data_IF_850785707972
#
_entry.id   IF_850785707972
#
_cell.length_a   1.000
_cell.length_b   1.000
_cell.length_c   1.000
_cell.angle_alpha   90.00
_cell.angle_beta   90.00
_cell.angle_gamma   90.00
#
_symmetry.space_group_name_H-M   'P 1'
#
loop_
_entity.id
_entity.type
_entity.pdbx_description
1 polymer ?
#
# COMPACT_ATOMS: atom_id res chain seq x y z
N UNK A 1 -23.62 -67.54 57.62
CA UNK A 1 -23.73 -66.21 57.00
C UNK A 1 -22.59 -65.73 56.28
N UNK A 2 -22.53 -65.66 54.79
CA UNK A 2 -21.17 -64.51 54.03
C UNK A 2 -21.96 -63.55 53.61
N UNK A 3 -21.32 -62.69 53.69
CA UNK A 3 -22.32 -61.23 53.58
C UNK A 3 -21.58 -61.45 51.59
N UNK A 4 -22.31 -61.07 50.71
CA UNK A 4 -21.87 -60.67 49.27
C UNK A 4 -21.96 -59.22 49.37
N UNK A 5 -20.70 -58.58 49.30
CA UNK A 5 -20.83 -56.92 48.55
C UNK A 5 -21.07 -56.84 47.38
N UNK A 6 -22.14 -55.99 46.62
CA UNK A 6 -21.86 -56.13 45.10
C UNK A 6 -21.71 -54.20 44.68
N UNK A 7 -20.49 -54.39 44.22
CA UNK A 7 -19.89 -53.11 43.37
C UNK A 7 -20.71 -52.87 42.11
N UNK A 8 -21.47 -51.89 42.44
CA UNK A 8 -21.64 -51.59 40.83
C UNK A 8 -20.84 -50.59 40.25
N UNK A 9 -20.04 -50.81 39.26
CA UNK A 9 -19.29 -49.65 38.63
C UNK A 9 -20.45 -48.88 37.15
N UNK A 10 -20.63 -47.78 37.74
CA UNK A 10 -21.23 -47.09 37.07
C UNK A 10 -20.27 -46.72 35.52
N UNK A 11 -20.46 -47.15 34.92
CA UNK A 11 -19.88 -46.45 33.04
C UNK A 11 -20.18 -45.14 32.82
N UNK A 12 -19.40 -44.13 32.98
CA UNK A 12 -20.02 -42.78 32.56
C UNK A 12 -20.26 -42.95 30.76
N UNK A 13 -21.20 -42.68 30.35
CA UNK A 13 -21.35 -42.54 28.59
C UNK A 13 -21.10 -41.18 28.75
N UNK A 14 -19.79 -40.70 28.44
CA UNK A 14 -19.40 -39.43 27.68
C UNK A 14 -19.78 -39.08 25.92
N UNK A 15 -21.38 -39.01 26.24
CA UNK A 15 -21.58 -38.45 24.76
C UNK A 15 -21.04 -37.12 23.93
N UNK A 16 -20.33 -38.11 23.33
CA UNK A 16 -19.70 -36.45 22.05
C UNK A 16 -20.49 -35.96 21.30
N UNK A 17 -20.61 -35.10 21.36
CA UNK A 17 -21.81 -34.15 20.68
C UNK A 17 -21.32 -33.89 19.60
N UNK A 18 -20.95 -34.76 18.29
CA UNK A 18 -20.57 -34.52 16.82
C UNK A 18 -21.55 -33.38 16.52
N UNK A 19 -21.46 -32.06 16.50
CA UNK A 19 -21.52 -30.97 16.19
C UNK A 19 -21.70 -31.38 14.84
N UNK A 20 -22.90 -31.54 13.87
CA UNK A 20 -23.43 -31.70 12.27
C UNK A 20 -23.01 -30.59 11.89
N UNK A 21 -22.09 -30.17 11.09
CA UNK A 21 -21.86 -29.11 11.05
C UNK A 21 -23.40 -28.86 9.59
N UNK A 22 -23.63 -27.01 10.41
CA UNK A 22 -24.68 -27.10 9.51
C UNK A 22 -24.77 -26.87 7.89
N UNK A 23 -25.22 -27.75 7.24
CA UNK A 23 -24.73 -27.70 5.83
C UNK A 23 -25.88 -26.49 4.98
N UNK A 24 -25.70 -25.44 5.53
CA UNK A 24 -26.48 -23.95 5.04
C UNK A 24 -25.77 -24.35 3.15
N UNK A 25 -26.77 -24.20 2.02
CA UNK A 25 -26.68 -24.65 0.52
C UNK A 25 -26.21 -22.90 0.33
N UNK A 26 -25.11 -22.45 1.75
CA UNK A 26 -24.60 -21.19 0.75
C UNK A 26 -23.70 -21.44 -0.36
N UNK A 27 -23.63 -20.80 -1.46
CA UNK A 27 -23.06 -20.47 -2.36
C UNK A 27 -21.68 -20.68 -1.97
N UNK A 28 -20.61 -21.85 -2.03
CA UNK A 28 -19.37 -21.88 -1.58
C UNK A 28 -18.75 -21.97 -3.00
N UNK A 29 -17.99 -20.87 -3.33
CA UNK A 29 -17.15 -20.35 -4.14
C UNK A 29 -15.55 -21.35 -3.79
N UNK A 30 -15.57 -22.42 -4.75
CA UNK A 30 -14.55 -23.22 -4.98
C UNK A 30 -13.14 -22.36 -5.79
N UNK A 31 -12.22 -22.48 -5.88
CA UNK A 31 -10.96 -22.17 -6.16
C UNK A 31 -9.86 -22.00 -5.64
N UNK A 32 -8.76 -21.60 -6.11
CA UNK A 32 -6.96 -22.27 -5.57
C UNK A 32 -6.94 -21.31 -5.23
N UNK A 33 -7.26 -19.93 -5.32
CA UNK A 33 -6.63 -18.52 -5.00
C UNK A 33 -7.45 -17.70 -4.72
N UNK A 34 -7.92 -17.32 -3.18
CA UNK A 34 -8.63 -16.23 -3.22
C UNK A 34 -7.70 -15.33 -2.81
N UNK A 35 -7.63 -13.68 -3.55
CA UNK A 35 -7.39 -12.78 -3.35
C UNK A 35 -8.22 -11.62 -3.08
N UNK A 36 -7.29 -10.87 -1.62
CA UNK A 36 -8.68 -9.97 -0.89
C UNK A 36 -7.83 -9.17 -0.87
N UNK A 37 -8.71 -7.88 -1.90
CA UNK A 37 -8.62 -6.75 -2.66
C UNK A 37 -8.25 -6.22 -4.22
N UNK A 38 -9.26 -5.89 -4.79
CA UNK A 38 -9.00 -5.21 -6.06
C UNK A 38 -8.53 -4.11 -6.67
N UNK A 39 -7.16 -3.73 -5.80
CA UNK A 39 -5.92 -2.94 -5.92
C UNK A 39 -5.54 -3.28 -7.34
N UNK A 40 -4.20 -2.82 -7.71
CA UNK A 40 -3.43 -2.96 -8.37
C UNK A 40 -2.41 -3.89 -8.25
N UNK A 41 -2.41 -3.82 -6.88
CA UNK A 41 -1.68 -5.40 -6.75
C UNK A 41 -2.21 -6.40 -6.99
N UNK A 42 -3.18 -6.32 -6.47
CA UNK A 42 -4.25 -7.60 -6.11
C UNK A 42 -5.02 -7.91 -7.50
N UNK A 43 -5.36 -6.79 -8.61
CA UNK A 43 -5.68 -7.37 -9.57
C UNK A 43 -4.90 -7.79 -10.67
N UNK A 44 -3.40 -7.52 -10.64
CA UNK A 44 -2.13 -7.82 -11.50
C UNK A 44 -1.84 -9.23 -10.89
N UNK A 45 -1.61 -9.72 -9.58
CA UNK A 45 -1.87 -11.27 -9.02
C UNK A 45 -2.27 -12.02 -9.51
N UNK A 46 -3.97 -11.77 -9.85
CA UNK A 46 -4.80 -11.95 -10.53
C UNK A 46 -5.02 -12.50 -11.45
N UNK A 47 -4.21 -11.81 -12.35
CA UNK A 47 -3.81 -11.71 -13.93
C UNK A 47 -3.14 -13.04 -14.02
N UNK A 48 -2.11 -12.92 -13.08
CA UNK A 48 -0.72 -13.64 -13.89
C UNK A 48 -1.01 -15.13 -12.97
N UNK A 49 -2.14 -15.10 -11.73
CA UNK A 49 -2.58 -16.64 -11.38
C UNK A 49 -3.32 -17.34 -12.46
N UNK A 50 -4.44 -16.49 -13.06
CA UNK A 50 -5.29 -16.83 -14.20
C UNK A 50 -4.57 -17.15 -15.88
N UNK A 51 -3.57 -16.68 -15.90
CA UNK A 51 -2.67 -16.72 -16.87
C UNK A 51 -1.85 -17.91 -16.42
N UNK A 52 -1.62 -18.21 -15.32
CA UNK A 52 -0.82 -19.51 -14.97
C UNK A 52 -2.08 -20.76 -15.14
N UNK A 53 -3.04 -20.63 -15.22
CA UNK A 53 -3.74 -21.73 -15.06
C UNK A 53 -4.56 -21.79 -13.87
N UNK A 54 -4.12 -20.89 -13.00
CA UNK A 54 -5.61 -21.47 -11.28
C UNK A 54 -6.80 -20.25 -11.39
N UNK A 55 -7.71 -21.19 -10.75
CA UNK A 55 -8.88 -20.72 -10.70
C UNK A 55 -8.84 -19.29 -9.48
N UNK A 56 -8.92 -18.46 -9.37
CA UNK A 56 -9.43 -17.26 -8.61
C UNK A 56 -10.54 -16.93 -8.09
N UNK A 57 -10.87 -15.93 -7.18
CA UNK A 57 -11.63 -14.94 -6.84
C UNK A 57 -10.88 -13.81 -6.46
N UNK A 58 -11.44 -12.72 -6.76
CA UNK A 58 -10.97 -11.43 -6.18
C UNK A 58 -12.35 -11.34 -5.31
N UNK A 59 -11.67 -10.46 -4.00
CA UNK A 59 -13.24 -9.94 -3.15
C UNK A 59 -12.57 -8.49 -2.57
N UNK A 60 -13.26 -7.78 -2.80
CA UNK A 60 -13.20 -6.57 -3.20
C UNK A 60 -14.32 -5.43 -2.29
N UNK A 61 -13.98 -4.69 -0.99
CA UNK A 61 -15.03 -4.10 -0.12
C UNK A 61 -15.40 -3.19 -0.97
N UNK A 62 -15.27 -2.12 -2.18
CA UNK A 62 -15.89 -1.30 -3.20
C UNK A 62 -16.67 -1.43 -4.12
N UNK A 63 -17.45 -1.04 -4.76
CA UNK A 63 -18.36 -1.63 -5.55
C UNK A 63 -17.50 -1.53 -6.52
N UNK A 64 -16.45 -1.04 -7.04
CA UNK A 64 -15.13 -0.80 -8.03
C UNK A 64 -13.83 -1.33 -8.10
N UNK A 65 -13.09 -1.80 -8.79
CA UNK A 65 -11.81 -2.42 -8.54
C UNK A 65 -11.25 -0.81 -8.87
N UNK A 66 -9.27 -0.86 -8.48
CA UNK A 66 -8.80 0.12 -8.61
C UNK A 66 -8.11 0.35 -7.53
N UNK A 67 -8.36 0.43 -6.34
CA UNK A 67 -7.75 0.95 -4.84
C UNK A 67 -7.54 2.11 -5.42
N UNK A 68 -5.96 2.53 -4.76
CA UNK A 68 -5.62 3.72 -5.16
C UNK A 68 -5.43 4.05 -6.98
N UNK A 69 -6.00 3.29 -7.65
CA UNK A 69 -5.67 4.06 -9.11
C UNK A 69 -7.37 4.47 -9.40
N UNK A 70 -8.09 5.12 -9.16
CA UNK A 70 -9.39 5.73 -9.08
C UNK A 70 -9.86 6.70 -10.11
N UNK A 71 -10.26 6.66 -11.00
CA UNK A 71 -11.06 6.99 -12.05
C UNK A 71 -12.54 7.72 -11.65
N UNK A 72 -12.02 9.40 -11.22
CA UNK A 72 -13.78 10.01 -11.35
C UNK A 72 -13.75 10.82 -12.71
N UNK A 73 -15.32 10.09 -13.19
CA UNK A 73 -16.19 10.83 -14.00
C UNK A 73 -16.96 11.84 -13.51
N UNK A 74 -16.84 13.12 -14.11
CA UNK A 74 -17.09 14.56 -13.83
C UNK A 74 -18.79 14.46 -14.30
N UNK A 75 -19.93 14.42 -13.47
CA UNK A 75 -21.08 14.27 -13.84
C UNK A 75 -21.41 15.11 -15.09
N UNK A 76 -20.94 16.54 -14.93
CA UNK A 76 -21.40 17.22 -16.37
C UNK A 76 -20.78 17.95 -17.36
N UNK A 77 -19.20 17.18 -17.32
CA UNK A 77 -19.04 17.27 -18.20
C UNK A 77 -18.24 16.03 -18.74
N UNK A 78 -19.02 14.78 -18.44
CA UNK A 78 -18.64 12.99 -19.02
C UNK A 78 -17.16 13.11 -19.10
N UNK A 79 -16.12 13.84 -18.34
CA UNK A 79 -14.98 13.84 -18.36
C UNK A 79 -14.00 12.65 -17.82
N UNK A 80 -13.63 11.47 -17.80
CA UNK A 80 -13.00 10.78 -16.45
C UNK A 80 -11.58 11.68 -16.09
N UNK A 81 -11.40 11.82 -15.25
CA UNK A 81 -9.70 12.21 -14.42
C UNK A 81 -9.48 11.25 -13.84
N UNK A 82 -8.22 10.97 -13.75
CA UNK A 82 -7.50 9.87 -12.17
C UNK A 82 -6.98 10.95 -11.24
N UNK A 83 -7.60 10.09 -10.12
CA UNK A 83 -7.60 10.94 -8.78
C UNK A 83 -6.85 10.52 -7.57
N UNK A 84 -6.26 9.28 -8.30
CA UNK A 84 -4.77 8.94 -7.68
C UNK A 84 -3.44 8.29 -8.64
N UNK A 85 -3.25 7.30 -8.85
CA UNK A 85 -2.41 7.00 -10.06
C UNK A 85 -2.16 7.92 -11.01
N UNK A 86 -0.95 8.62 -11.76
CA UNK A 86 -1.32 9.68 -12.73
C UNK A 86 -0.11 9.31 -13.87
N UNK A 87 0.92 8.25 -13.30
CA UNK A 87 2.27 7.99 -13.55
C UNK A 87 2.66 6.72 -13.82
N UNK A 88 2.85 6.14 -14.34
CA UNK A 88 3.73 4.76 -14.53
C UNK A 88 5.16 4.90 -15.13
N UNK A 89 6.07 3.83 -14.47
CA UNK A 89 7.53 4.33 -14.91
C UNK A 89 7.10 3.64 -16.61
N UNK A 90 8.53 4.23 -17.34
CA UNK A 90 9.23 3.52 -18.61
C UNK A 90 9.24 2.44 -18.45
N UNK A 91 8.98 1.04 -18.44
CA UNK A 91 9.64 -0.40 -17.75
C UNK A 91 9.03 -0.72 -19.12
N UNK A 92 9.43 -2.03 -19.65
CA UNK A 92 8.53 -3.00 -20.22
C UNK A 92 7.76 -4.05 -19.70
N UNK A 93 7.95 -4.25 -18.42
CA UNK A 93 6.65 -4.85 -17.27
C UNK A 93 5.48 -3.73 -17.29
N UNK A 94 5.67 -2.62 -17.63
CA UNK A 94 4.40 -2.25 -17.81
C UNK A 94 4.11 -1.54 -18.46
N UNK A 95 4.88 -1.97 -19.98
CA UNK A 95 4.20 -1.65 -21.51
C UNK A 95 3.25 -3.09 -21.84
N UNK A 96 4.01 -4.37 -21.36
CA UNK A 96 3.62 -5.59 -21.67
C UNK A 96 2.17 -5.85 -20.88
N UNK A 97 2.26 -5.08 -19.45
CA UNK A 97 0.53 -5.17 -18.79
C UNK A 97 -0.47 -4.18 -19.17
N UNK A 98 -0.23 -3.18 -19.53
CA UNK A 98 -1.05 -2.64 -20.80
C UNK A 98 -1.76 -3.19 -21.87
N UNK A 99 -0.60 -3.59 -22.63
CA UNK A 99 -1.30 -4.14 -24.08
C UNK A 99 -1.71 -5.63 -23.53
N UNK A 100 -1.51 -6.22 -22.51
CA UNK A 100 -2.37 -7.23 -21.93
C UNK A 100 -3.34 -7.11 -21.78
N UNK A 101 -3.93 -5.69 -21.23
CA UNK A 101 -5.21 -4.90 -20.70
C UNK A 101 -6.10 -4.54 -22.14
N UNK A 102 -5.20 -4.45 -23.30
CA UNK A 102 -5.84 -3.64 -24.36
C UNK A 102 -5.79 -2.06 -24.28
N UNK A 103 -4.88 -1.60 -23.05
CA UNK A 103 -5.12 -0.15 -23.18
C UNK A 103 -4.14 0.69 -23.20
N UNK A 104 -4.35 1.43 -24.74
CA UNK A 104 -3.03 2.50 -24.74
C UNK A 104 -2.75 3.62 -24.04
N UNK A 105 -1.06 3.46 -23.63
CA UNK A 105 -0.16 4.38 -23.18
C UNK A 105 0.02 5.00 -23.99
N UNK A 106 0.61 6.42 -23.29
CA UNK A 106 1.25 7.46 -23.76
C UNK A 106 2.90 8.15 -23.08
N UNK A 107 3.56 7.76 -23.63
CA UNK A 107 4.61 8.32 -22.85
C UNK A 107 4.41 10.16 -23.31
N UNK A 108 4.55 10.56 -21.53
CA UNK A 108 4.46 12.12 -21.18
C UNK A 108 6.17 12.59 -20.28
N UNK A 109 6.76 13.64 -20.74
CA UNK A 109 7.91 14.21 -19.50
C UNK A 109 7.10 14.73 -18.42
N UNK A 110 7.14 14.52 -17.42
CA UNK A 110 6.56 14.82 -16.02
C UNK A 110 6.93 16.24 -15.61
N UNK A 111 8.32 16.43 -16.10
CA UNK A 111 8.79 17.67 -16.05
C UNK A 111 8.45 18.89 -17.46
N UNK A 112 8.07 18.67 -17.98
CA UNK A 112 8.28 19.56 -19.15
C UNK A 112 6.27 20.14 -19.06
N UNK A 113 5.26 19.86 -17.80
CA UNK A 113 3.57 20.07 -17.91
C UNK A 113 3.88 21.58 -17.66
N UNK A 114 3.40 22.72 -18.26
CA UNK A 114 3.25 24.18 -18.38
C UNK A 114 1.84 24.61 -17.32
N UNK A 115 1.29 23.40 -16.40
CA UNK A 115 -0.19 23.14 -16.10
C UNK A 115 0.42 23.33 -14.22
N UNK A 116 0.02 24.38 -14.39
CA UNK A 116 0.38 24.74 -12.74
C UNK A 116 -0.45 23.89 -11.44
N UNK A 117 -0.11 23.35 -11.43
CA UNK A 117 -1.09 22.65 -9.76
C UNK A 117 -1.39 23.53 -8.93
N UNK A 118 -2.65 23.74 -8.41
CA UNK A 118 -3.35 24.47 -7.67
C UNK A 118 -4.15 24.11 -6.09
N UNK A 119 -3.19 23.94 -5.13
CA UNK A 119 -3.24 24.14 -4.17
C UNK A 119 -4.36 24.01 -3.23
N UNK A 120 -5.58 23.36 -3.15
CA UNK A 120 -6.81 23.46 -1.98
C UNK A 120 -6.42 22.54 -0.77
N UNK A 121 -7.61 23.14 0.16
CA UNK A 121 -7.64 22.44 1.56
C UNK A 121 -8.47 21.47 1.43
N UNK A 122 -8.30 20.17 1.24
CA UNK A 122 -9.58 19.32 0.90
C UNK A 122 -11.02 19.38 1.91
N UNK A 123 -10.75 19.63 3.07
CA UNK A 123 -11.48 19.53 3.72
C UNK A 123 -12.54 20.57 3.91
N UNK A 124 -11.81 21.86 3.81
CA UNK A 124 -12.62 23.43 3.40
C UNK A 124 -13.23 23.45 2.46
N UNK A 125 -12.40 22.57 0.69
CA UNK A 125 -12.80 22.79 -0.26
C UNK A 125 -12.59 24.26 -0.82
N UNK A 126 -11.65 25.06 -0.20
CA UNK A 126 -10.97 26.10 -0.54
C UNK A 126 -9.59 26.35 -0.67
N UNK A 127 -9.34 27.18 -2.40
CA UNK A 127 -7.71 27.45 -2.57
C UNK A 127 -6.70 27.57 -1.02
N UNK A 128 -5.74 27.15 -1.23
CA UNK A 128 -4.49 27.79 -0.12
C UNK A 128 -3.88 28.89 -0.28
N UNK A 129 -3.97 30.16 0.42
CA UNK A 129 -3.77 31.30 -0.23
C UNK A 129 -2.17 31.34 -1.11
N UNK A 130 -1.78 31.75 -1.68
CA UNK A 130 -0.53 31.87 -2.52
C UNK A 130 0.44 32.55 -1.70
N UNK A 131 1.58 32.02 -1.68
CA UNK A 131 3.03 32.27 -0.50
C UNK A 131 3.20 33.90 -1.23
N UNK A 132 3.42 34.38 -0.10
CA UNK A 132 4.28 35.89 -0.54
C UNK A 132 5.74 35.74 -1.32
N UNK A 133 6.39 36.58 -1.88
CA UNK A 133 7.39 36.58 -2.52
C UNK A 133 8.63 35.76 -1.16
N UNK A 134 8.26 36.47 -0.45
CA UNK A 134 9.04 35.88 1.16
C UNK A 134 9.23 34.61 1.60
N UNK A 135 8.04 34.20 1.98
CA UNK A 135 7.79 32.88 1.98
C UNK A 135 8.45 32.10 0.61
N UNK A 136 8.17 31.80 -0.39
CA UNK A 136 7.82 31.34 -1.44
C UNK A 136 10.03 31.19 -1.68
N UNK A 137 10.69 32.11 -1.47
CA UNK A 137 12.11 32.11 -0.98
C UNK A 137 12.56 31.35 -0.10
N UNK A 138 12.14 31.31 1.21
CA UNK A 138 12.71 31.29 2.21
C UNK A 138 11.93 29.47 2.45
N UNK A 139 11.25 29.32 1.55
CA UNK A 139 10.86 27.67 0.81
C UNK A 139 11.78 27.16 0.19
N UNK A 140 12.15 27.49 -0.84
CA UNK A 140 13.16 27.42 -1.74
C UNK A 140 14.19 27.27 -1.13
N UNK A 141 15.11 28.14 0.04
CA UNK A 141 16.10 27.87 0.65
C UNK A 141 16.43 26.75 1.66
N UNK A 142 15.29 26.94 2.31
CA UNK A 142 14.58 25.20 3.02
C UNK A 142 15.10 23.86 2.00
N UNK A 143 14.19 23.79 1.23
CA UNK A 143 14.45 22.72 0.18
C UNK A 143 16.29 22.71 -0.53
N UNK A 144 16.60 23.45 -0.91
CA UNK A 144 18.13 23.49 -1.26
C UNK A 144 18.94 23.06 0.33
N UNK A 145 18.50 23.46 1.71
CA UNK A 145 19.45 22.70 2.17
C UNK A 145 19.25 21.47 2.92
N UNK A 146 17.54 21.20 3.01
CA UNK A 146 17.24 19.77 3.12
C UNK A 146 18.20 19.03 2.03
N UNK A 147 18.01 19.18 0.63
CA UNK A 147 18.32 18.47 -0.34
C UNK A 147 19.82 18.06 -0.06
N UNK A 148 21.02 19.28 0.01
CA UNK A 148 22.54 19.65 0.52
C UNK A 148 21.83 18.39 1.59
N UNK A 149 21.66 18.44 2.86
CA UNK A 149 21.76 17.93 4.19
C UNK A 149 21.63 15.82 3.82
N UNK A 150 20.60 15.87 2.67
CA UNK A 150 20.46 14.41 2.34
C UNK A 150 21.37 13.77 1.21
N UNK A 151 22.19 15.17 0.59
CA UNK A 151 23.69 14.23 -0.43
C UNK A 151 24.27 14.23 0.71
N UNK A 152 24.76 15.22 1.60
CA UNK A 152 25.99 14.76 2.34
C UNK A 152 25.79 13.95 3.37
N UNK A 153 24.36 13.69 4.10
CA UNK A 153 24.53 12.52 5.18
C UNK A 153 24.01 11.50 5.36
N UNK A 154 22.96 10.94 4.25
CA UNK A 154 21.93 10.23 3.82
C UNK A 154 22.40 9.12 2.92
N UNK A 155 23.17 9.65 1.60
CA UNK A 155 23.36 9.32 0.21
C UNK A 155 24.94 8.49 0.58
N UNK A 156 25.60 8.69 1.41
CA UNK A 156 27.33 8.48 1.45
C UNK A 156 26.75 7.00 2.59
N UNK A 157 26.32 7.52 3.51
CA UNK A 157 25.39 6.47 4.62
C UNK A 157 24.83 5.09 4.11
N UNK A 158 24.04 5.20 3.37
CA UNK A 158 22.84 4.29 2.33
C UNK A 158 23.09 4.23 0.84
N UNK A 159 24.09 4.08 0.45
CA UNK A 159 24.16 3.68 -1.03
C UNK A 159 23.04 2.96 -1.90
N UNK A 160 22.35 2.64 -1.06
CA UNK A 160 20.93 1.27 -2.00
C UNK A 160 19.98 2.20 -1.33
N UNK A 161 19.59 3.40 -0.78
CA UNK A 161 18.33 4.01 0.13
C UNK A 161 17.58 4.13 -1.69
N UNK A 162 18.19 4.87 -2.41
CA UNK A 162 17.89 5.32 -3.66
C UNK A 162 17.36 3.99 -4.71
N UNK A 163 17.42 2.99 -4.20
CA UNK A 163 16.98 1.80 -4.94
C UNK A 163 15.65 1.48 -4.37
N UNK A 164 15.09 1.89 -3.59
CA UNK A 164 13.30 1.77 -3.12
C UNK A 164 13.24 0.04 -2.17
N UNK A 165 13.74 -0.67 -2.79
CA UNK A 165 12.55 -1.98 -1.93
C UNK A 165 14.40 -3.20 -1.63
N UNK A 166 15.46 -2.50 -2.42
CA UNK A 166 16.21 -3.11 -1.64
C UNK A 166 17.18 -3.01 -0.85
N UNK A 167 16.39 -3.02 0.52
CA UNK A 167 16.83 -3.30 1.73
C UNK A 167 17.62 -4.02 2.29
N UNK A 168 18.60 -4.06 3.13
CA UNK A 168 19.45 -4.85 3.86
C UNK A 168 19.05 -5.31 4.53
N UNK A 169 19.79 -6.80 4.73
CA UNK A 169 18.74 -7.68 6.17
C UNK A 169 20.21 -8.12 6.99
N UNK A 170 20.17 -7.53 8.79
CA UNK A 170 19.08 -6.73 9.22
C UNK A 170 18.82 -5.13 8.64
N UNK A 171 18.11 -4.83 8.33
CA UNK A 171 17.85 -3.06 8.55
C UNK A 171 18.70 -2.41 9.43
N UNK A 172 19.20 -1.21 8.93
CA UNK A 172 20.04 -0.43 10.10
C UNK A 172 19.19 -0.04 11.29
N UNK A 173 19.26 -0.04 12.53
CA UNK A 173 18.57 0.50 13.55
C UNK A 173 17.55 1.57 13.78
N UNK A 174 18.38 2.81 12.91
CA UNK A 174 18.10 3.53 13.18
C UNK A 174 17.08 4.58 11.61
N UNK A 175 17.12 3.37 10.74
CA UNK A 175 15.87 3.42 9.99
C UNK A 175 14.43 2.31 10.42
N UNK A 176 14.77 2.16 11.50
CA UNK A 176 13.33 1.06 11.82
C UNK A 176 12.92 2.64 13.24
N UNK A 177 13.20 3.53 13.68
CA UNK A 177 12.76 4.44 14.99
C UNK A 177 11.78 5.09 13.70
N UNK A 178 10.35 5.65 14.29
CA UNK A 178 9.44 6.57 14.00
C UNK A 178 10.41 7.85 13.62
N UNK A 179 9.75 8.37 12.35
CA UNK A 179 10.43 9.40 11.82
C UNK A 179 10.84 11.25 12.33
N UNK A 180 9.80 10.91 13.84
CA UNK A 180 10.11 11.72 14.39
C UNK A 180 10.80 11.77 15.80
N UNK A 181 10.92 10.35 15.73
CA UNK A 181 12.01 10.26 16.93
C UNK A 181 13.20 9.74 16.28
N UNK A 182 13.59 9.43 15.12
CA UNK A 182 14.94 9.57 13.94
C UNK A 182 15.39 11.15 14.17
N UNK A 183 14.88 12.00 13.94
CA UNK A 183 14.78 13.46 13.65
C UNK A 183 15.15 13.93 14.98
N UNK A 184 14.79 13.61 16.09
CA UNK A 184 15.16 13.72 17.33
C UNK A 184 16.32 12.88 17.97
N UNK A 185 16.45 11.97 17.76
CA UNK A 185 18.03 11.30 17.94
C UNK A 185 19.20 11.59 17.03
N UNK A 186 18.60 12.43 15.90
CA UNK A 186 19.62 12.68 14.96
C UNK A 186 20.33 14.53 15.57
N UNK A 187 19.58 15.17 15.63
CA UNK A 187 19.65 16.20 16.21
C UNK A 187 20.10 16.22 17.69
N UNK A 188 20.07 15.50 18.48
CA UNK A 188 20.63 15.06 19.80
C UNK A 188 22.14 14.67 19.53
N UNK A 189 22.23 13.99 18.52
CA UNK A 189 23.56 13.23 18.22
C UNK A 189 24.38 14.49 17.33
N UNK A 190 23.91 15.13 16.86
CA UNK A 190 24.61 16.54 16.13
C UNK A 190 25.76 17.13 17.13
N UNK A 191 24.18 17.60 18.20
CA UNK A 191 25.05 18.38 19.20
C UNK A 191 26.61 17.89 19.63
N UNK A 192 26.85 17.19 19.81
CA UNK A 192 28.06 16.04 20.24
C UNK A 192 29.40 16.35 19.36
N UNK A 193 29.04 16.84 17.99
CA UNK A 193 30.10 17.37 16.87
C UNK A 193 30.47 18.45 16.60
N UNK A 194 30.23 19.08 17.46
CA UNK A 194 30.82 20.45 17.48
C UNK A 194 31.88 21.24 18.44
N UNK A 195 32.60 20.18 18.64
CA UNK A 195 33.98 20.37 19.69
C UNK A 195 35.34 19.32 19.20
#
# INVERSE_FOLDING_TARGET
MRSSVLVAVLASCLSQAHAAAHKSPEPCIDVDVAIIGGGSGGIHAAIGLKDAGASVVVIEKKSQIGGHAETYTNPKTKVPANVGVVLFENLDVVEKYFDRLGVAISKINPFASSSQSKPYDFSLGIPIPAQTDAEAAASQQAIAAAIQAYSQNVLPKYPWIDQGYLVPHPVPEELTLPFCDGTRARTRSSATWAK
#
